data_IF_345846706136
#
_entry.id   IF_345846706136
#
_cell.length_a   1.000
_cell.length_b   1.000
_cell.length_c   1.000
_cell.angle_alpha   90.00
_cell.angle_beta   90.00
_cell.angle_gamma   90.00
#
_symmetry.space_group_name_H-M   'P 1'
#
loop_
_entity.id
_entity.type
_entity.pdbx_description
1 polymer ?
#
# COMPACT_ATOMS: atom_id res chain seq x y z
N UNK A 1 5.68 -12.91 18.67
CA UNK A 1 4.78 -11.53 19.12
C UNK A 1 4.00 -11.22 17.76
N UNK A 2 2.05 -11.18 18.34
CA UNK A 2 1.42 -10.93 17.03
C UNK A 2 1.63 -9.27 17.34
N UNK A 3 1.84 -8.70 16.21
CA UNK A 3 1.30 -7.15 16.17
C UNK A 3 -0.23 -6.98 16.41
N UNK A 4 -1.06 -6.39 16.54
CA UNK A 4 -2.50 -5.94 17.09
C UNK A 4 -2.69 -5.22 15.67
N UNK A 5 -2.90 -5.54 14.51
CA UNK A 5 -2.92 -5.05 13.29
C UNK A 5 -4.27 -4.55 13.28
N UNK A 6 -5.94 -5.19 13.97
CA UNK A 6 -6.70 -4.74 13.33
C UNK A 6 -6.95 -3.95 14.77
N UNK A 7 -6.54 -3.96 16.07
CA UNK A 7 -6.40 -3.01 17.04
C UNK A 7 -5.96 -1.17 16.74
N UNK A 8 -5.20 -1.39 15.97
CA UNK A 8 -3.87 0.40 15.05
C UNK A 8 -5.17 0.30 14.24
N UNK A 9 -5.64 -0.57 13.27
CA UNK A 9 -6.77 0.43 12.18
C UNK A 9 -7.71 0.74 12.98
N UNK A 10 -8.41 0.17 13.56
CA UNK A 10 -9.62 0.55 14.20
C UNK A 10 -9.25 2.15 15.27
N UNK A 11 -8.39 1.99 15.82
CA UNK A 11 -7.81 3.36 16.48
C UNK A 11 -7.87 4.36 15.71
N UNK A 12 -7.12 4.51 14.59
CA UNK A 12 -7.07 5.13 13.37
C UNK A 12 -8.20 5.95 12.89
N UNK A 13 -9.02 4.72 12.35
CA UNK A 13 -10.52 4.68 11.54
C UNK A 13 -11.38 5.98 13.06
N UNK A 14 -11.38 5.37 14.16
CA UNK A 14 -12.01 6.51 15.59
C UNK A 14 -11.21 7.71 15.65
N UNK A 15 -9.99 8.17 15.82
CA UNK A 15 -9.30 9.09 15.92
C UNK A 15 -9.64 9.87 14.63
N UNK A 16 -9.41 9.50 13.98
CA UNK A 16 -9.71 10.07 12.16
C UNK A 16 -11.54 10.72 12.11
N UNK A 17 -11.96 9.90 12.07
CA UNK A 17 -13.58 10.02 12.48
C UNK A 17 -14.09 11.52 13.32
N UNK A 18 -13.39 11.25 14.57
CA UNK A 18 -13.77 12.08 15.38
C UNK A 18 -13.19 14.14 14.93
N UNK A 19 -12.20 14.06 14.20
CA UNK A 19 -11.63 14.95 13.60
C UNK A 19 -11.88 15.29 12.16
N UNK A 20 -13.34 14.39 11.49
CA UNK A 20 -13.86 14.63 10.54
C UNK A 20 -13.03 14.12 9.11
N UNK A 21 -11.62 13.39 9.39
CA UNK A 21 -10.57 12.58 8.22
C UNK A 21 -11.47 11.68 7.84
N UNK A 22 -12.17 11.39 6.55
CA UNK A 22 -11.98 10.28 5.96
C UNK A 22 -10.42 9.25 5.88
N UNK A 23 -11.03 7.94 6.40
CA UNK A 23 -10.37 6.83 6.29
C UNK A 23 -10.59 5.90 5.76
N UNK A 24 -9.30 5.16 4.35
CA UNK A 24 -9.47 4.62 3.32
C UNK A 24 -8.90 3.12 3.75
N UNK A 25 -9.24 1.81 3.89
CA UNK A 25 -8.75 0.84 3.97
C UNK A 25 -8.19 0.11 2.67
N UNK A 26 -6.83 -0.37 2.55
CA UNK A 26 -6.71 -0.70 1.33
C UNK A 26 -5.91 -2.14 1.88
N UNK A 27 -5.54 -3.48 1.08
CA UNK A 27 -4.30 -4.06 1.29
C UNK A 27 -3.42 -3.65 1.13
N UNK A 28 -2.08 -4.43 1.26
CA UNK A 28 -0.57 -4.38 1.26
C UNK A 28 -0.48 -5.49 -0.30
N UNK A 29 -1.14 -5.07 -1.53
CA UNK A 29 -0.35 -5.63 -2.55
C UNK A 29 0.23 -4.85 -3.21
N UNK A 30 1.47 -5.14 -3.59
CA UNK A 30 2.44 -4.68 -4.77
C UNK A 30 2.55 -3.46 -4.36
N UNK A 31 2.55 -3.08 -3.07
CA UNK A 31 3.33 -1.18 -2.72
C UNK A 31 4.67 -1.84 -2.50
N UNK A 32 5.06 -2.36 -2.20
CA UNK A 32 6.84 -2.75 -1.88
C UNK A 32 7.23 -2.79 -3.53
N UNK A 33 6.62 -2.31 -4.92
CA UNK A 33 7.36 -2.49 -6.19
C UNK A 33 6.72 -1.62 -6.74
N UNK A 34 5.80 -1.21 -6.99
CA UNK A 34 5.00 -0.41 -7.57
C UNK A 34 5.57 0.97 -7.26
N UNK A 35 5.14 1.89 -8.73
CA UNK A 35 6.33 3.29 -8.72
C UNK A 35 4.69 4.42 -8.61
N UNK A 36 5.45 5.05 -7.28
CA UNK A 36 4.63 6.00 -6.78
C UNK A 36 4.16 7.45 -7.50
N UNK A 37 5.48 7.82 -7.88
CA UNK A 37 5.53 8.52 -9.24
C UNK A 37 4.79 8.50 -10.65
N UNK A 38 4.99 7.51 -11.23
CA UNK A 38 3.94 7.48 -12.23
C UNK A 38 2.68 6.70 -11.74
N UNK A 39 2.10 6.94 -10.59
CA UNK A 39 0.85 7.05 -10.39
C UNK A 39 0.22 5.51 -10.85
N UNK A 40 1.48 4.34 -10.40
CA UNK A 40 0.68 3.32 -11.41
C UNK A 40 -0.19 2.26 -10.33
N UNK A 41 -1.27 1.59 -10.85
CA UNK A 41 -2.67 1.07 -10.33
C UNK A 41 -2.49 0.07 -9.54
N UNK A 42 -2.63 -0.03 -8.55
CA UNK A 42 -2.05 -1.70 -7.26
C UNK A 42 -3.55 -2.47 -7.95
N UNK A 43 -2.82 -2.99 -8.36
CA UNK A 43 -3.81 -4.21 -8.83
C UNK A 43 -4.68 -4.90 -7.43
N UNK A 44 -5.32 -5.46 -7.82
CA UNK A 44 -6.09 -6.68 -6.30
C UNK A 44 -5.51 -7.79 -6.44
N UNK A 45 -5.29 -8.28 -5.45
CA UNK A 45 -4.64 -10.34 -5.49
C UNK A 45 -5.99 -10.63 -5.92
N UNK A 46 -5.49 -11.47 -6.42
CA UNK A 46 -6.81 -12.63 -6.95
C UNK A 46 -7.52 -12.01 -7.96
N UNK A 47 -7.75 -11.02 -8.00
CA UNK A 47 -8.22 -10.35 -9.23
C UNK A 47 -7.88 -10.09 -10.65
N UNK A 48 -6.36 -9.97 -10.70
CA UNK A 48 -5.53 -9.88 -11.94
C UNK A 48 -4.99 -11.20 -12.17
N UNK A 49 -5.23 -12.11 -13.51
CA UNK A 49 -4.49 -13.31 -13.56
C UNK A 49 -3.17 -12.94 -13.75
N UNK A 50 -2.53 -11.83 -14.67
CA UNK A 50 -1.33 -11.11 -14.39
C UNK A 50 -0.63 -11.16 -14.00
N UNK A 51 0.97 -11.29 -13.86
CA UNK A 51 1.55 -10.56 -13.07
C UNK A 51 2.58 -9.01 -13.64
N UNK A 52 1.54 -8.30 -12.60
CA UNK A 52 1.79 -6.93 -12.41
C UNK A 52 3.76 -6.11 -12.89
N UNK A 53 3.56 -5.32 -13.75
CA UNK A 53 4.79 -5.02 -14.23
C UNK A 53 4.80 -3.68 -14.03
N UNK A 54 5.65 -3.20 -12.88
CA UNK A 54 5.94 -1.45 -12.63
C UNK A 54 7.35 -1.34 -13.35
N UNK A 55 7.16 0.14 -13.41
CA UNK A 55 8.38 0.82 -14.39
C UNK A 55 10.05 0.78 -13.08
N UNK A 56 9.40 0.81 -12.10
CA UNK A 56 10.84 0.98 -11.33
C UNK A 56 11.26 -0.32 -9.91
N UNK A 57 11.69 -0.29 -9.26
CA UNK A 57 12.40 -1.71 -8.95
C UNK A 57 12.88 -1.26 -7.70
N UNK A 58 12.51 -2.31 -6.74
CA UNK A 58 12.87 -1.94 -5.41
C UNK A 58 14.41 -3.17 -5.56
N UNK A 59 15.64 -1.93 -4.98
CA UNK A 59 16.85 -2.70 -4.70
C UNK A 59 17.06 -3.24 -3.64
N UNK A 60 16.93 -2.88 -1.82
CA UNK A 60 16.93 -3.31 -1.20
C UNK A 60 15.68 -3.12 0.07
N UNK A 61 15.54 -3.43 1.23
CA UNK A 61 14.60 -2.56 2.20
C UNK A 61 15.11 -1.13 2.41
N UNK A 62 13.76 -0.31 2.26
CA UNK A 62 14.30 0.93 2.16
C UNK A 62 14.54 2.09 0.95
N UNK A 63 15.07 0.75 -0.14
CA UNK A 63 15.66 1.94 -1.51
C UNK A 63 14.88 0.94 -2.61
N UNK A 64 13.92 2.34 -3.13
CA UNK A 64 13.20 1.86 -4.06
C UNK A 64 14.05 2.63 -5.82
N UNK A 65 14.05 2.05 -7.37
CA UNK A 65 14.96 2.95 -8.08
C UNK A 65 13.75 3.43 -8.71
N UNK A 66 12.72 4.40 -9.01
CA UNK A 66 12.02 4.72 -9.70
C UNK A 66 12.92 4.63 -11.26
N UNK A 67 11.86 4.62 -12.34
CA UNK A 67 12.44 5.44 -13.94
C UNK A 67 13.14 6.74 -14.08
N UNK A 68 14.01 6.65 -15.23
CA UNK A 68 14.88 8.15 -15.32
C UNK A 68 13.66 9.18 -16.01
#
# INVERSE_FOLDING_TARGET
MTIPHARLIDMIIYKCRLAGISVIIQEESYTSVANFLNLEPLPVYGETTERPVFSGKRISQGLYRTDK
#
